data_IF_506258558944
#
_entry.id   IF_506258558944
#
_cell.length_a   1.000
_cell.length_b   1.000
_cell.length_c   1.000
_cell.angle_alpha   90.00
_cell.angle_beta   90.00
_cell.angle_gamma   90.00
#
_symmetry.space_group_name_H-M   'P 1'
#
loop_
_entity.id
_entity.type
_entity.pdbx_description
1 polymer ?
#
# COMPACT_ATOMS: atom_id res chain seq x y z
N UNK A 1 -11.78 13.57 5.91
CA UNK A 1 -10.29 13.72 4.75
C UNK A 1 -9.36 13.66 5.09
N UNK A 2 -8.68 12.40 5.11
CA UNK A 2 -6.84 11.94 5.42
C UNK A 2 -6.44 12.47 4.21
N UNK A 3 -5.07 13.64 5.09
CA UNK A 3 -4.34 14.38 4.08
C UNK A 3 -3.07 13.84 4.35
N UNK A 4 -1.69 13.77 3.34
CA UNK A 4 -0.54 13.04 3.36
C UNK A 4 0.56 14.53 2.95
N UNK A 5 0.72 15.15 3.93
CA UNK A 5 2.00 16.25 3.19
C UNK A 5 3.45 15.68 2.73
N UNK A 6 3.93 15.61 1.86
CA UNK A 6 5.15 15.26 1.81
C UNK A 6 5.97 16.73 1.95
N UNK A 7 7.55 15.97 1.88
CA UNK A 7 8.35 16.78 2.82
C UNK A 7 8.75 17.72 1.25
N UNK A 8 8.23 17.51 0.19
CA UNK A 8 8.45 18.79 -1.02
C UNK A 8 7.21 19.60 -1.00
N UNK A 9 6.64 19.71 -0.13
CA UNK A 9 5.63 20.57 0.29
C UNK A 9 3.92 20.44 -0.54
N UNK A 10 3.75 19.40 -1.82
CA UNK A 10 2.81 18.71 -1.91
C UNK A 10 1.89 18.03 -1.09
N UNK A 11 0.81 18.14 -1.06
CA UNK A 11 -0.19 17.46 -0.18
C UNK A 11 -1.14 16.42 -1.07
N UNK A 12 -0.83 14.80 -0.56
CA UNK A 12 -1.57 13.88 -1.35
C UNK A 12 -2.84 13.94 -0.80
N UNK A 13 -3.63 14.15 -1.65
CA UNK A 13 -5.33 13.35 -1.19
C UNK A 13 -5.39 12.15 -0.82
N UNK A 14 -5.54 11.55 0.09
CA UNK A 14 -6.17 10.34 0.18
C UNK A 14 -7.74 9.86 0.23
N UNK A 15 -8.21 10.85 -0.70
CA UNK A 15 -9.77 10.27 -0.92
C UNK A 15 -9.98 8.74 -1.56
N UNK A 16 -10.62 8.23 -1.66
CA UNK A 16 -11.02 7.05 -2.14
C UNK A 16 -11.18 7.00 -3.98
N UNK A 17 -11.45 8.43 -3.97
CA UNK A 17 -11.41 8.99 -5.48
C UNK A 17 -9.91 8.69 -6.17
N UNK A 18 -8.69 8.91 -5.36
CA UNK A 18 -7.54 9.08 -5.58
C UNK A 18 -6.34 8.09 -5.16
N UNK A 19 -6.75 7.03 -5.68
CA UNK A 19 -6.42 5.11 -5.15
C UNK A 19 -4.90 5.79 -6.48
N UNK A 20 -5.07 6.31 -6.79
CA UNK A 20 -3.66 5.89 -7.53
C UNK A 20 -2.03 6.67 -6.96
N UNK A 21 -2.48 7.28 -5.86
CA UNK A 21 -1.45 7.45 -4.93
C UNK A 21 -1.34 6.60 -3.60
N UNK A 22 -2.16 6.07 -3.49
CA UNK A 22 -2.37 4.91 -2.17
C UNK A 22 -2.11 3.51 -2.91
N UNK A 23 -0.84 2.85 -2.56
CA UNK A 23 -0.49 1.86 -2.93
C UNK A 23 -0.17 0.77 -1.50
N UNK A 24 -0.65 -0.71 -1.95
CA UNK A 24 -0.09 -1.60 -0.66
C UNK A 24 0.75 -2.14 -1.42
N UNK A 25 1.98 -2.59 -0.34
CA UNK A 25 2.65 -3.47 -0.67
C UNK A 25 2.54 -4.80 0.00
N UNK A 26 3.01 -5.69 -0.41
CA UNK A 26 2.42 -7.62 -0.01
C UNK A 26 3.68 -8.25 -0.01
N UNK A 27 4.35 -8.76 0.50
CA UNK A 27 5.23 -10.08 0.36
C UNK A 27 4.90 -10.98 -0.46
N UNK A 28 5.76 -11.68 -1.42
CA UNK A 28 5.22 -12.09 -2.63
C UNK A 28 4.76 -13.83 -2.00
N UNK A 29 5.34 -14.17 -1.12
CA UNK A 29 5.06 -15.55 -0.52
C UNK A 29 3.92 -15.43 -0.25
N UNK A 30 3.63 -14.20 0.63
CA UNK A 30 1.82 -13.89 1.21
C UNK A 30 0.99 -14.11 -0.10
N UNK A 31 1.62 -13.24 -1.39
CA UNK A 31 0.44 -13.12 -2.70
C UNK A 31 -0.03 -14.74 -2.74
N UNK A 32 1.59 -15.69 -2.87
CA UNK A 32 1.23 -17.31 -3.33
C UNK A 32 0.47 -17.74 -2.81
N UNK A 33 0.88 -17.87 -1.06
CA UNK A 33 -0.14 -18.45 -0.40
C UNK A 33 -1.71 -17.93 -0.05
N UNK A 34 -2.00 -16.48 -0.58
CA UNK A 34 -3.12 -16.43 -0.92
C UNK A 34 -3.86 -17.22 -2.14
N UNK A 35 -2.75 -16.87 -3.18
CA UNK A 35 -3.13 -17.87 -4.57
C UNK A 35 -3.39 -19.16 -4.30
N UNK A 36 -2.65 -19.87 -3.23
CA UNK A 36 -2.93 -21.29 -2.81
C UNK A 36 -4.49 -21.71 -2.08
N UNK A 37 -4.66 -21.16 -1.78
CA UNK A 37 -6.32 -21.03 -0.65
C UNK A 37 -7.11 -20.68 -1.84
N UNK A 38 -7.22 -19.61 -2.55
CA UNK A 38 -8.07 -19.64 -3.60
C UNK A 38 -8.39 -20.78 -4.33
N UNK A 39 -7.28 -21.60 -5.09
CA UNK A 39 -7.43 -22.79 -5.76
C UNK A 39 -8.21 -23.97 -4.95
N UNK A 40 -7.90 -24.24 -3.52
CA UNK A 40 -8.17 -25.40 -2.48
C UNK A 40 -9.33 -24.56 -2.23
N UNK A 41 -10.33 -23.64 -2.52
CA UNK A 41 -10.89 -23.43 -1.67
C UNK A 41 -11.42 -22.69 -0.27
N UNK A 42 -10.01 -22.53 -0.14
CA UNK A 42 -10.27 -21.53 1.29
C UNK A 42 -10.40 -20.18 1.10
N UNK A 43 -10.57 -19.85 0.30
CA UNK A 43 -11.05 -18.27 0.25
C UNK A 43 -12.14 -18.70 -0.74
N UNK A 44 -13.42 -18.00 -0.04
CA UNK A 44 -15.02 -18.08 -0.53
C UNK A 44 -15.49 -16.80 -1.46
N UNK A 45 -15.05 -16.05 -0.78
CA UNK A 45 -15.61 -14.36 -1.20
C UNK A 45 -14.38 -13.82 -1.52
N UNK A 46 -14.77 -12.32 -2.19
CA UNK A 46 -13.79 -11.02 -2.43
C UNK A 46 -13.61 -10.84 -1.13
N UNK A 47 -14.50 -10.62 -0.03
CA UNK A 47 -14.21 -10.03 1.01
C UNK A 47 -13.26 -10.55 1.93
N UNK A 48 -13.30 -12.21 1.90
CA UNK A 48 -12.15 -13.03 2.31
C UNK A 48 -10.73 -12.66 1.78
N UNK A 49 -10.62 -12.66 0.84
CA UNK A 49 -9.55 -12.10 -0.36
C UNK A 49 -9.22 -10.50 0.59
N UNK A 50 -9.79 -10.02 0.36
CA UNK A 50 -9.21 -8.38 0.90
C UNK A 50 -8.83 -8.29 2.26
N UNK A 51 -9.47 -9.16 3.13
CA UNK A 51 -8.84 -9.01 4.47
C UNK A 51 -8.14 -9.69 4.49
N UNK A 52 -7.55 -10.73 4.03
CA UNK A 52 -6.66 -11.62 3.94
C UNK A 52 -4.86 -10.33 3.40
N UNK A 53 -5.52 -10.24 2.36
CA UNK A 53 -4.52 -9.23 1.36
C UNK A 53 -4.31 -8.01 2.14
N UNK A 54 -5.31 -7.26 3.13
CA UNK A 54 -5.14 -6.01 3.62
C UNK A 54 -4.34 -6.30 5.17
N UNK A 55 -4.53 -7.46 5.75
CA UNK A 55 -3.77 -7.80 6.92
C UNK A 55 -2.38 -8.02 6.63
N UNK A 56 -1.91 -8.22 5.01
CA UNK A 56 -0.05 -8.41 5.42
C UNK A 56 0.33 -7.42 4.63
N UNK A 57 -0.72 -6.32 4.05
CA UNK A 57 -0.36 -5.12 3.51
C UNK A 57 0.04 -3.95 4.37
N UNK A 58 1.24 -3.70 4.05
CA UNK A 58 1.75 -2.28 4.33
C UNK A 58 1.59 -0.90 3.26
N UNK A 59 1.09 0.12 4.03
CA UNK A 59 0.69 1.51 3.32
C UNK A 59 1.57 1.95 2.49
N UNK A 60 1.98 2.20 1.53
CA UNK A 60 2.38 2.87 0.56
C UNK A 60 2.10 4.58 -0.04
N UNK A 61 2.38 5.64 0.45
CA UNK A 61 2.49 6.66 -0.05
C UNK A 61 2.82 7.42 -1.62
N UNK A 62 2.52 7.36 -2.69
CA UNK A 62 3.42 7.89 -3.90
C UNK A 62 3.26 9.69 -3.57
N UNK A 63 3.90 10.28 -3.99
CA UNK A 63 3.81 11.41 -4.18
C UNK A 63 3.97 11.84 -5.55
N UNK A 64 3.06 12.15 -6.28
CA UNK A 64 3.42 12.41 -7.83
C UNK A 64 4.20 13.41 -7.97
N UNK A 65 4.71 14.47 -7.77
CA UNK A 65 5.41 15.21 -7.67
C UNK A 65 7.03 15.31 -7.60
N UNK A 66 7.19 14.49 -6.08
CA UNK A 66 8.72 14.25 -5.93
C UNK A 66 8.87 13.16 -6.08
N UNK A 67 8.11 12.39 -6.57
CA UNK A 67 8.39 10.60 -6.56
C UNK A 67 8.76 9.97 -5.36
N UNK A 68 8.59 10.41 -4.15
CA UNK A 68 8.77 10.13 -3.01
C UNK A 68 7.80 9.28 -2.25
N UNK A 69 8.33 8.10 -1.93
CA UNK A 69 7.56 6.82 -1.41
C UNK A 69 7.87 7.03 0.18
N UNK A 70 6.53 6.84 0.84
CA UNK A 70 6.09 6.68 1.99
C UNK A 70 5.85 5.32 2.47
N UNK A 71 6.34 4.25 3.43
CA UNK A 71 5.86 3.19 3.60
C UNK A 71 5.78 2.99 5.04
N UNK A 72 4.80 2.50 5.43
CA UNK A 72 4.09 2.23 7.03
C UNK A 72 4.43 1.14 6.74
N UNK A 73 5.68 1.22 8.11
CA UNK A 73 6.65 -0.12 8.61
C UNK A 73 5.68 -0.44 10.32
N UNK A 74 5.18 0.35 10.91
CA UNK A 74 4.15 -0.17 12.11
C UNK A 74 3.32 1.40 12.48
N UNK A 75 2.53 1.05 12.87
CA UNK A 75 1.19 1.79 13.07
C UNK A 75 1.72 3.12 13.21
N UNK A 76 1.38 4.11 12.13
CA UNK A 76 2.53 5.51 12.33
C UNK A 76 3.89 5.87 12.18
N UNK A 77 4.46 4.81 11.91
CA UNK A 77 6.06 4.98 11.63
C UNK A 77 6.09 4.77 10.15
N UNK A 78 6.39 5.59 9.45
CA UNK A 78 6.96 5.77 7.89
C UNK A 78 8.58 5.73 7.88
N UNK A 79 8.55 4.90 6.67
CA UNK A 79 9.92 4.94 6.25
C UNK A 79 9.87 5.71 4.89
N UNK A 80 10.96 6.20 4.78
CA UNK A 80 10.68 7.49 3.29
C UNK A 80 12.33 7.01 2.42
N UNK A 81 11.24 6.78 0.96
CA UNK A 81 12.38 6.36 -0.17
C UNK A 81 12.76 7.50 -1.38
N UNK A 82 13.52 7.73 -1.73
CA UNK A 82 13.63 9.02 -3.13
C UNK A 82 14.59 7.89 -4.13
N UNK A 83 14.10 8.47 -5.14
CA UNK A 83 14.63 8.23 -6.59
C UNK A 83 16.25 9.13 -6.24
N UNK A 84 16.96 7.80 -6.28
CA UNK A 84 18.80 8.69 -6.65
C UNK A 84 18.64 7.99 -8.01
N UNK A 85 19.10 9.40 -8.45
CA UNK A 85 19.55 9.89 -10.29
C UNK A 85 21.31 9.35 -10.11
N UNK A 86 20.81 7.94 -10.70
CA UNK A 86 22.78 7.48 -11.09
C UNK A 86 23.68 8.38 -12.25
#
# INVERSE_FOLDING_TARGET
MAKFRCICGHVINLSSVDGKYHWAMVPNDTVEDIGVELEEGGIRTAEDFYEKFDKAANRIYKCPECMRMYVETAPEVWDTFERVSR
#
